data_IF_473154173714
#
_entry.id   IF_473154173714
#
_cell.length_a   1.000
_cell.length_b   1.000
_cell.length_c   1.000
_cell.angle_alpha   90.00
_cell.angle_beta   90.00
_cell.angle_gamma   90.00
#
_symmetry.space_group_name_H-M   'P 1'
#
loop_
_entity.id
_entity.type
_entity.pdbx_description
1 polymer ?
#
# COMPACT_ATOMS: atom_id res chain seq x y z
N UNK A 1 6.75 -4.98 18.42
CA UNK A 1 5.60 -4.88 17.41
C UNK A 1 5.71 -3.28 17.07
N UNK A 2 5.15 -2.72 18.35
CA UNK A 2 4.47 -1.10 18.61
C UNK A 2 5.74 0.05 18.09
N UNK A 3 6.92 -0.18 18.47
CA UNK A 3 8.01 0.86 17.61
C UNK A 3 8.38 0.74 16.62
N UNK A 4 8.08 -0.30 15.67
CA UNK A 4 8.24 -1.09 14.38
C UNK A 4 7.09 -0.03 13.71
N UNK A 5 5.78 -0.08 13.67
CA UNK A 5 4.47 0.09 13.28
C UNK A 5 4.90 1.95 13.65
N UNK A 6 5.13 2.38 14.41
CA UNK A 6 5.41 3.80 14.67
C UNK A 6 6.34 4.53 13.52
N UNK A 7 7.77 3.33 13.82
CA UNK A 7 8.66 3.94 12.58
C UNK A 7 8.06 4.03 11.06
N UNK A 8 7.12 2.78 10.58
CA UNK A 8 6.28 2.53 9.78
C UNK A 8 5.86 3.79 9.07
N UNK A 9 4.36 4.17 10.14
CA UNK A 9 3.56 5.43 10.15
C UNK A 9 4.53 6.50 9.92
N UNK A 10 5.45 6.85 10.20
CA UNK A 10 6.15 8.18 10.78
C UNK A 10 6.95 8.27 9.02
N UNK A 11 7.49 6.89 8.37
CA UNK A 11 8.06 6.93 7.47
C UNK A 11 6.98 7.38 6.41
N UNK A 12 6.20 6.74 6.28
CA UNK A 12 4.98 6.79 5.75
C UNK A 12 4.21 8.29 5.39
N UNK A 13 3.79 8.79 6.97
CA UNK A 13 3.19 9.94 6.69
C UNK A 13 4.61 11.07 5.64
N UNK A 14 5.94 11.12 6.27
CA UNK A 14 6.54 11.83 5.60
C UNK A 14 6.90 11.98 4.57
N UNK A 15 6.81 10.43 4.07
CA UNK A 15 6.83 10.47 2.44
C UNK A 15 5.39 10.86 1.59
N UNK A 16 3.97 11.06 2.25
CA UNK A 16 3.31 11.63 2.12
C UNK A 16 3.33 13.40 1.89
N UNK A 17 4.03 13.32 3.07
CA UNK A 17 4.27 15.23 3.27
C UNK A 17 4.94 15.69 1.97
N UNK A 18 6.47 15.08 1.75
CA UNK A 18 7.09 15.29 0.64
C UNK A 18 6.57 14.94 -0.44
N UNK A 19 5.25 14.35 -0.74
CA UNK A 19 4.86 14.05 -2.42
C UNK A 19 3.98 14.90 -2.25
N UNK A 20 2.98 15.67 -1.24
CA UNK A 20 2.37 16.88 -1.68
C UNK A 20 3.30 18.12 -1.40
N UNK A 21 4.47 18.16 -0.71
CA UNK A 21 5.45 19.19 -0.80
C UNK A 21 6.05 19.57 -3.07
N UNK A 22 6.22 18.40 -2.83
CA UNK A 22 7.03 17.97 -4.38
C UNK A 22 5.91 18.73 -5.64
N UNK A 23 4.62 18.16 -5.32
CA UNK A 23 3.23 18.51 -6.26
C UNK A 23 3.41 20.36 -6.42
N UNK A 24 3.56 20.29 -5.28
CA UNK A 24 3.35 22.10 -4.99
C UNK A 24 4.40 22.57 -5.77
N UNK A 25 5.28 22.12 -5.42
CA UNK A 25 6.62 23.20 -5.63
C UNK A 25 6.57 22.83 -7.71
N UNK A 26 6.22 21.68 -8.32
CA UNK A 26 6.04 21.64 -9.44
C UNK A 26 5.04 22.11 -9.90
N UNK A 27 3.89 22.60 -9.63
CA UNK A 27 2.95 23.68 -9.86
C UNK A 27 3.32 24.97 -9.71
N UNK A 28 3.64 25.18 -8.91
CA UNK A 28 4.31 26.74 -8.63
C UNK A 28 5.20 26.76 -9.72
N UNK A 29 6.36 26.40 -9.96
CA UNK A 29 7.51 25.95 -11.04
C UNK A 29 7.12 26.30 -12.33
N UNK A 30 5.77 25.29 -12.39
CA UNK A 30 5.57 25.66 -13.87
C UNK A 30 4.76 26.87 -14.31
N UNK A 31 3.76 27.63 -13.07
CA UNK A 31 3.27 28.83 -12.97
C UNK A 31 4.33 29.92 -13.38
N UNK A 32 5.62 29.79 -12.35
CA UNK A 32 7.25 30.91 -12.54
C UNK A 32 7.88 31.00 -13.40
N UNK A 33 7.77 29.79 -14.75
CA UNK A 33 8.69 29.53 -15.68
C UNK A 33 9.85 28.52 -15.28
N UNK A 34 9.39 28.37 -14.18
CA UNK A 34 10.83 27.36 -13.73
C UNK A 34 10.20 26.18 -13.19
N UNK A 35 10.09 25.44 -14.54
CA UNK A 35 9.92 23.47 -14.27
C UNK A 35 10.20 22.61 -13.72
N UNK A 36 9.85 21.54 -12.40
CA UNK A 36 10.54 21.11 -11.68
C UNK A 36 10.74 19.88 -12.75
N UNK A 37 11.99 19.94 -13.00
CA UNK A 37 12.27 18.70 -14.45
C UNK A 37 12.42 17.19 -13.23
N UNK A 38 12.06 16.16 -13.79
CA UNK A 38 11.88 15.14 -13.05
C UNK A 38 10.89 14.78 -11.57
N UNK A 39 9.88 16.04 -11.65
CA UNK A 39 9.37 15.72 -10.48
C UNK A 39 7.99 14.90 -10.53
N UNK A 40 7.93 14.60 -11.91
CA UNK A 40 7.12 12.62 -12.08
C UNK A 40 7.96 11.65 -11.58
N UNK A 41 8.71 11.95 -11.48
CA UNK A 41 9.92 10.25 -11.14
C UNK A 41 9.51 10.87 -9.16
N UNK A 42 9.90 11.50 -9.01
CA UNK A 42 10.02 11.77 -7.56
C UNK A 42 8.77 11.70 -7.01
N UNK A 43 7.50 11.72 -7.58
CA UNK A 43 6.03 12.23 -7.39
C UNK A 43 6.14 10.16 -7.00
N UNK A 44 6.16 9.43 -8.36
CA UNK A 44 6.26 8.43 -8.31
C UNK A 44 6.54 7.54 -7.42
N UNK A 45 7.99 7.42 -6.84
CA UNK A 45 9.21 6.99 -5.57
C UNK A 45 8.53 7.30 -4.68
N UNK A 46 8.08 8.56 -4.05
CA UNK A 46 7.48 8.48 -2.93
C UNK A 46 6.30 8.39 -2.26
N UNK A 47 5.16 8.08 -3.39
CA UNK A 47 3.65 7.80 -3.32
C UNK A 47 4.08 6.51 -3.24
N UNK A 48 4.87 5.71 -3.88
CA UNK A 48 5.11 4.45 -3.71
C UNK A 48 5.32 4.08 -2.41
N UNK A 49 6.24 4.17 -1.86
CA UNK A 49 6.79 4.41 -0.17
C UNK A 49 5.48 4.49 0.35
N UNK A 50 4.77 5.36 0.28
CA UNK A 50 3.72 6.10 1.34
C UNK A 50 2.73 4.54 0.90
N UNK A 51 2.39 4.83 0.34
CA UNK A 51 0.87 3.85 -0.38
C UNK A 51 1.57 2.63 0.04
N UNK A 52 2.65 1.81 -0.30
CA UNK A 52 2.80 0.37 0.07
C UNK A 52 2.99 0.59 1.61
N UNK A 53 3.16 1.35 2.70
CA UNK A 53 3.68 1.30 3.88
C UNK A 53 1.89 1.53 4.34
N UNK A 54 1.20 2.28 3.99
CA UNK A 54 0.14 2.44 4.49
C UNK A 54 -0.64 0.98 4.00
N UNK A 55 -0.80 0.42 2.85
CA UNK A 55 -1.44 -0.79 2.88
C UNK A 55 -1.32 -2.23 3.83
N UNK A 56 0.01 -1.89 4.09
CA UNK A 56 0.67 -3.20 5.54
C UNK A 56 0.04 -2.75 6.75
N UNK A 57 0.20 -1.20 6.46
CA UNK A 57 -0.43 -0.69 7.86
C UNK A 57 -2.08 -0.95 8.34
N UNK A 58 -2.89 -0.61 7.16
CA UNK A 58 -4.19 -1.11 6.78
C UNK A 58 -4.60 -2.29 6.98
N UNK A 59 -3.47 -2.71 6.51
CA UNK A 59 -4.18 -4.62 6.93
C UNK A 59 -3.50 -4.92 8.32
N UNK A 60 -2.83 -4.35 8.75
CA UNK A 60 -2.54 -4.71 10.09
C UNK A 60 -3.73 -4.21 11.15
N UNK A 61 -4.26 -3.29 10.86
CA UNK A 61 -5.33 -2.62 11.45
C UNK A 61 -6.71 -3.25 11.55
N UNK A 62 -6.68 -3.91 10.52
CA UNK A 62 -7.97 -4.20 9.72
C UNK A 62 -8.94 -3.13 9.11
N UNK A 63 -8.17 -2.00 8.61
CA UNK A 63 -9.21 -0.87 8.06
C UNK A 63 -10.01 -1.27 6.92
N UNK A 64 -10.01 -2.32 6.23
CA UNK A 64 -10.78 -2.97 5.08
C UNK A 64 -11.87 -2.43 5.14
N UNK A 65 -11.93 -1.03 3.88
CA UNK A 65 -13.56 -0.67 4.08
C UNK A 65 -14.76 -1.68 4.39
N UNK A 66 -15.26 -1.61 5.35
CA UNK A 66 -16.27 -2.32 5.76
C UNK A 66 -18.04 -1.16 5.47
N UNK A 67 -18.72 -1.56 4.88
CA UNK A 67 -19.58 -0.95 5.00
C UNK A 67 -20.70 -1.11 6.31
N UNK A 68 -20.47 -0.80 7.58
CA UNK A 68 -20.99 -0.94 8.55
C UNK A 68 -22.47 -0.95 8.20
N UNK A 69 -23.62 -0.15 7.54
CA UNK A 69 -24.64 -0.11 7.40
C UNK A 69 -25.58 -0.85 6.74
N UNK A 70 -24.40 -2.15 6.03
CA UNK A 70 -25.05 -3.36 5.15
C UNK A 70 -25.04 -4.36 6.25
N UNK A 71 -23.90 -4.62 6.50
CA UNK A 71 -23.35 -5.92 7.60
C UNK A 71 -24.31 -5.93 8.84
N UNK A 72 -24.25 -4.47 9.73
CA UNK A 72 -24.59 -4.52 10.76
C UNK A 72 -25.97 -4.77 10.83
N UNK A 73 -26.86 -5.23 9.47
CA UNK A 73 -28.13 -5.44 9.14
C UNK A 73 -28.12 -6.83 8.64
N UNK A 74 -26.89 -7.61 9.24
CA UNK A 74 -27.24 -9.22 8.99
C UNK A 74 -27.35 -9.73 10.55
N UNK A 75 -27.42 -11.07 10.80
CA UNK A 75 -27.77 -11.66 11.55
C UNK A 75 -26.08 -12.20 11.82
N UNK A 76 -25.65 -12.31 13.70
CA UNK A 76 -24.87 -12.94 13.64
C UNK A 76 -23.73 -14.27 12.98
N UNK A 77 -24.10 -15.12 11.95
CA UNK A 77 -23.80 -15.76 11.50
C UNK A 77 -23.61 -15.32 9.77
N UNK A 78 -24.23 -14.43 9.44
CA UNK A 78 -24.07 -13.73 8.21
C UNK A 78 -22.78 -12.59 8.24
N UNK A 79 -22.76 -11.93 9.45
CA UNK A 79 -21.74 -11.13 9.53
C UNK A 79 -20.45 -11.51 9.77
N UNK A 80 -20.38 -12.71 10.25
CA UNK A 80 -19.05 -13.83 10.08
C UNK A 80 -18.72 -14.19 8.66
N UNK A 81 -19.42 -14.62 7.90
CA UNK A 81 -19.75 -14.95 6.48
C UNK A 81 -19.12 -13.85 5.68
N UNK A 82 -19.65 -12.83 5.81
CA UNK A 82 -19.36 -11.73 5.44
C UNK A 82 -17.90 -11.31 5.57
N UNK A 83 -17.49 -11.20 6.81
CA UNK A 83 -16.60 -10.62 6.91
C UNK A 83 -15.05 -12.01 6.19
N UNK A 84 -15.59 -13.20 6.56
CA UNK A 84 -14.50 -14.10 5.62
C UNK A 84 -14.44 -13.98 4.17
N UNK A 85 -15.82 -13.57 3.98
CA UNK A 85 -15.71 -13.36 1.89
C UNK A 85 -14.32 -12.40 2.09
N UNK A 86 -14.97 -11.22 1.95
CA UNK A 86 -14.12 -9.91 2.10
C UNK A 86 -12.77 -10.16 2.50
N UNK A 87 -12.64 -10.78 3.21
CA UNK A 87 -11.13 -11.21 3.78
C UNK A 87 -10.61 -11.87 2.78
N UNK A 88 -11.24 -12.79 2.25
CA UNK A 88 -10.64 -13.99 1.20
C UNK A 88 -10.40 -13.24 -0.45
N UNK A 89 -11.42 -12.19 -0.39
CA UNK A 89 -11.26 -11.34 -2.07
C UNK A 89 -10.07 -10.36 -2.15
N UNK A 90 -10.29 -9.53 -0.46
CA UNK A 90 -9.51 -9.07 -0.51
C UNK A 90 -7.54 -9.69 -0.63
N UNK A 91 -7.87 -10.81 -0.12
CA UNK A 91 -6.10 -11.63 0.04
C UNK A 91 -6.58 -12.16 -1.93
N UNK A 92 -7.12 -12.17 -2.59
CA UNK A 92 -7.37 -13.11 -3.50
C UNK A 92 -6.67 -11.60 -4.89
N UNK A 93 -7.35 -10.62 -4.30
CA UNK A 93 -7.04 -9.48 -5.22
C UNK A 93 -5.37 -8.78 -4.95
N UNK A 94 -4.28 -8.67 -3.54
CA UNK A 94 -3.45 -8.77 -3.24
C UNK A 94 -2.71 -10.20 -3.96
N UNK A 95 -3.17 -11.05 -3.95
CA UNK A 95 -2.18 -11.96 -4.84
C UNK A 95 -1.99 -12.19 -6.25
N UNK A 96 -3.39 -11.77 -6.67
CA UNK A 96 -3.04 -11.10 -7.95
C UNK A 96 -2.25 -10.31 -8.70
N UNK A 97 -2.66 -9.21 -7.58
CA UNK A 97 -1.15 -8.24 -7.82
C UNK A 97 0.53 -8.76 -7.78
N UNK A 98 0.44 -9.16 -6.62
CA UNK A 98 1.74 -9.50 -5.98
C UNK A 98 2.40 -10.27 -7.37
N UNK A 99 1.40 -11.30 -7.77
CA UNK A 99 2.23 -12.13 -9.16
C UNK A 99 2.50 -11.63 -10.32
N UNK A 100 1.43 -10.75 -10.28
CA UNK A 100 1.57 -9.54 -11.65
C UNK A 100 2.98 -8.38 -11.49
N UNK A 101 3.17 -7.95 -10.31
CA UNK A 101 4.39 -7.09 -9.84
C UNK A 101 5.48 -8.28 -10.17
N UNK A 102 5.44 -9.40 -9.71
CA UNK A 102 6.80 -10.41 -9.60
C UNK A 102 6.62 -10.76 -11.09
N UNK A 103 5.78 -11.33 -11.70
CA UNK A 103 5.93 -11.30 -13.15
C UNK A 103 6.89 -9.76 -14.22
N UNK A 104 6.09 -8.77 -13.49
CA UNK A 104 7.17 -7.77 -14.25
C UNK A 104 8.06 -7.90 -13.91
N UNK A 105 8.52 -7.56 -12.59
CA UNK A 105 10.03 -7.79 -11.83
C UNK A 105 10.86 -8.53 -12.67
N UNK A 106 10.33 -9.68 -13.14
CA UNK A 106 11.31 -10.87 -13.72
C UNK A 106 11.52 -10.66 -15.30
N UNK A 107 10.76 -9.88 -15.60
CA UNK A 107 10.65 -9.70 -17.10
C UNK A 107 11.84 -8.01 -17.50
N UNK A 108 11.39 -7.63 -16.12
CA UNK A 108 12.45 -6.49 -16.72
C UNK A 108 13.58 -6.45 -15.59
N UNK A 109 13.81 -7.49 -15.48
CA UNK A 109 15.11 -7.68 -13.98
C UNK A 109 16.34 -7.12 -14.69
N UNK A 110 17.03 -7.59 -16.37
CA UNK A 110 17.67 -7.09 -17.36
C UNK A 110 17.70 -5.96 -17.73
N UNK A 111 16.90 -5.31 -17.88
CA UNK A 111 16.06 -4.13 -17.92
C UNK A 111 17.07 -3.15 -17.42
N UNK A 112 18.50 -2.59 -18.01
CA UNK A 112 18.72 -1.43 -17.28
C UNK A 112 17.68 0.03 -16.71
N UNK A 113 16.69 -0.12 -16.37
CA UNK A 113 15.44 0.78 -16.09
C UNK A 113 15.93 1.52 -14.86
N UNK A 114 16.27 2.54 -15.34
CA UNK A 114 16.76 3.83 -14.67
C UNK A 114 15.78 5.09 -15.00
N UNK A 115 15.29 5.96 -14.16
CA UNK A 115 14.46 6.93 -14.74
C UNK A 115 14.80 7.87 -15.54
N UNK A 116 14.59 8.49 -16.42
CA UNK A 116 15.34 9.09 -17.75
C UNK A 116 16.04 10.33 -17.07
N UNK A 117 15.54 11.47 -16.12
CA UNK A 117 16.19 12.49 -15.71
C UNK A 117 16.87 12.54 -14.21
N UNK A 118 16.28 11.50 -13.53
CA UNK A 118 16.75 11.49 -11.97
C UNK A 118 17.79 10.24 -11.56
N UNK A 119 17.91 9.36 -12.94
CA UNK A 119 18.05 7.75 -12.96
C UNK A 119 17.73 7.26 -11.18
N UNK A 120 16.44 7.63 -11.10
CA UNK A 120 16.19 6.27 -9.93
C UNK A 120 15.96 4.87 -10.56
N UNK A 121 16.37 4.36 -9.39
CA UNK A 121 15.85 2.69 -10.15
C UNK A 121 15.22 2.41 -9.68
N UNK A 122 14.40 1.88 -10.71
CA UNK A 122 12.78 1.19 -10.16
C UNK A 122 12.87 0.12 -9.95
N UNK A 123 13.90 -0.74 -10.62
CA UNK A 123 14.31 -2.65 -9.58
C UNK A 123 14.06 -2.04 -7.96
N UNK A 124 14.62 -0.77 -7.34
CA UNK A 124 14.60 -1.35 -5.98
C UNK A 124 13.35 -1.10 -5.37
N UNK A 125 12.63 0.22 -5.99
CA UNK A 125 11.38 0.74 -5.41
C UNK A 125 10.17 -0.27 -5.82
N UNK A 126 10.58 -1.13 -7.34
CA UNK A 126 9.42 -2.40 -7.38
C UNK A 126 9.87 -3.74 -6.18
N UNK A 127 11.02 -4.13 -5.67
CA UNK A 127 11.53 -4.69 -4.37
C UNK A 127 10.76 -4.13 -3.18
N UNK A 128 10.78 -3.02 -3.16
CA UNK A 128 10.01 -2.66 -1.79
C UNK A 128 9.12 -2.68 -1.98
N UNK A 129 8.27 -2.43 -2.91
CA UNK A 129 6.48 -2.62 -3.09
C UNK A 129 6.14 -4.23 -3.09
N UNK A 130 6.90 -4.79 -3.86
CA UNK A 130 6.63 -6.31 -3.25
C UNK A 130 7.01 -6.64 -1.84
N UNK A 131 7.68 -6.26 -1.46
CA UNK A 131 8.39 -6.83 0.11
C UNK A 131 6.71 -6.11 0.89
N UNK A 132 6.34 -4.89 0.33
CA UNK A 132 5.13 -4.57 1.10
C UNK A 132 3.86 -5.16 1.36
N UNK A 133 3.63 -5.98 -0.41
CA UNK A 133 2.90 -6.79 -0.92
C UNK A 133 2.80 -7.77 0.20
N UNK A 134 3.74 -8.59 -0.17
CA UNK A 134 4.46 -9.79 1.06
C UNK A 134 3.71 -9.92 2.02
N UNK A 135 4.01 -8.50 2.85
CA UNK A 135 3.69 -8.54 4.56
C UNK A 135 2.00 -8.60 4.37
N UNK A 136 1.79 -7.28 3.45
CA UNK A 136 0.26 -7.54 3.82
C UNK A 136 -0.56 -8.91 3.37
N UNK A 137 -0.11 -9.85 2.72
CA UNK A 137 -0.91 -11.06 2.24
C UNK A 137 -0.41 -12.00 3.36
N UNK A 138 0.40 -12.03 4.53
CA UNK A 138 1.22 -12.54 5.32
C UNK A 138 0.29 -12.03 6.63
N UNK A 139 -0.53 -10.99 6.77
CA UNK A 139 -1.09 -10.24 7.78
C UNK A 139 -2.76 -11.19 7.75
N UNK A 140 -3.09 -10.59 6.27
CA UNK A 140 -4.44 -11.16 5.53
C UNK A 140 -4.39 -12.95 5.70
N UNK A 141 -3.35 -13.55 5.33
CA UNK A 141 -3.38 -15.45 5.69
C UNK A 141 -3.29 -15.25 7.43
N UNK A 142 -2.97 -14.63 8.11
CA UNK A 142 -3.01 -14.72 9.51
C UNK A 142 -4.22 -14.71 10.03
N UNK A 143 -5.22 -13.87 9.56
CA UNK A 143 -6.33 -13.08 10.26
C UNK A 143 -7.20 -14.12 9.51
N UNK A 144 -7.11 -15.00 8.61
CA UNK A 144 -8.20 -15.64 7.95
C UNK A 144 -7.71 -17.29 8.77
N UNK A 145 -7.03 -17.57 9.31
CA UNK A 145 -6.64 -18.66 9.95
C UNK A 145 -7.07 -18.72 11.69
N UNK A 146 -7.03 -17.50 12.34
CA UNK A 146 -7.12 -17.19 13.58
C UNK A 146 -8.46 -16.50 13.84
N UNK A 147 -8.74 -17.21 12.64
CA UNK A 147 -10.56 -16.11 12.98
C UNK A 147 -10.93 -15.14 13.68
N UNK A 148 -12.42 -14.64 13.11
CA UNK A 148 -12.61 -13.32 13.38
C UNK A 148 -12.30 -12.81 14.97
N UNK A 149 -11.28 -11.77 15.16
CA UNK A 149 -11.58 -11.44 16.79
C UNK A 149 -12.63 -11.03 17.07
N UNK A 150 -13.27 -11.70 17.89
CA UNK A 150 -14.46 -11.23 18.73
C UNK A 150 -14.10 -10.38 19.76
N UNK A 151 -14.67 -8.82 19.36
CA UNK A 151 -14.39 -7.84 20.17
C UNK A 151 -15.45 -7.82 21.26
N UNK A 152 -14.73 -8.45 22.44
CA UNK A 152 -15.40 -8.67 24.11
C UNK A 152 -16.14 -7.22 23.74
N UNK A 153 -17.05 -6.34 23.79
CA UNK A 153 -17.81 -5.71 24.77
C UNK A 153 -18.13 -4.40 24.30
N UNK A 154 -19.37 -4.43 23.48
CA UNK A 154 -19.67 -2.60 23.88
C UNK A 154 -21.75 -3.04 24.39
#
# INVERSE_FOLDING_TARGET
MTNLLKGATIVGGMALLAATAVDTLAVIGRNIGLPLNGSIELMQAVVLVSGALSLVIAAIEGSHAHVSLVVDRLPPAGQAWAARLATALTLLFFLALLAGSLWLQFDLWHAHEQSEIIGVPWRVLRLVANTCLVLTLLVLLRRLFAGPVREEGA
#
